data_IF_570818716444
#
_entry.id   IF_570818716444
#
_cell.length_a   1.000
_cell.length_b   1.000
_cell.length_c   1.000
_cell.angle_alpha   90.00
_cell.angle_beta   90.00
_cell.angle_gamma   90.00
#
_symmetry.space_group_name_H-M   'P 1'
#
loop_
_entity.id
_entity.type
_entity.pdbx_description
1 polymer ?
#
# COMPACT_ATOMS: atom_id res chain seq x y z
N UNK A 1 -18.61 -19.40 2.46
CA UNK A 1 -17.78 -18.84 3.86
C UNK A 1 -17.06 -17.64 3.25
N UNK A 2 -17.77 -16.24 3.98
CA UNK A 2 -16.76 -15.56 3.87
C UNK A 2 -15.26 -15.27 4.60
N UNK A 3 -14.61 -15.34 3.79
CA UNK A 3 -12.81 -15.77 3.93
C UNK A 3 -12.48 -13.98 4.96
N UNK A 4 -12.48 -14.41 6.12
CA UNK A 4 -11.85 -13.41 6.72
C UNK A 4 -10.41 -12.83 6.69
N UNK A 5 -9.98 -11.55 7.12
CA UNK A 5 -8.77 -11.27 7.25
C UNK A 5 -7.77 -11.55 7.16
N UNK A 6 -8.14 -12.63 9.28
CA UNK A 6 -7.59 -13.71 9.56
C UNK A 6 -7.01 -15.01 8.85
N UNK A 7 -8.29 -15.12 8.40
CA UNK A 7 -7.90 -16.65 7.37
C UNK A 7 -7.27 -15.77 6.03
N UNK A 8 -6.89 -15.01 5.45
CA UNK A 8 -6.20 -14.80 4.43
C UNK A 8 -4.88 -14.34 4.86
N UNK A 9 -4.46 -13.62 5.86
CA UNK A 9 -3.19 -13.98 6.62
C UNK A 9 -2.48 -15.31 7.33
N UNK A 10 -3.47 -16.12 7.69
CA UNK A 10 -2.61 -17.30 7.77
C UNK A 10 -2.54 -18.29 6.73
N UNK A 11 -3.40 -18.12 5.52
CA UNK A 11 -3.39 -18.75 4.28
C UNK A 11 -2.51 -18.06 3.70
N UNK A 12 -1.55 -17.19 3.80
CA UNK A 12 -0.64 -16.67 3.08
C UNK A 12 0.90 -17.11 3.99
N UNK A 13 0.58 -17.45 4.98
CA UNK A 13 1.47 -17.78 6.12
C UNK A 13 2.28 -16.92 6.67
N UNK A 14 1.49 -15.73 6.63
CA UNK A 14 2.27 -14.30 7.49
C UNK A 14 2.39 -14.60 9.04
N UNK A 15 0.62 -15.18 9.41
CA UNK A 15 0.65 -15.17 10.79
C UNK A 15 0.21 -17.04 10.99
N UNK A 16 0.36 -16.86 12.22
CA UNK A 16 -0.02 -18.91 12.69
C UNK A 16 -1.06 -18.38 13.60
N UNK A 17 -2.01 -19.45 14.09
CA UNK A 17 -2.97 -19.65 14.78
C UNK A 17 -2.60 -18.89 16.38
N UNK A 18 -1.55 -19.18 16.79
CA UNK A 18 -1.41 -18.19 18.02
C UNK A 18 -0.93 -16.79 18.52
N UNK A 19 -0.38 -16.42 17.31
CA UNK A 19 -0.52 -15.02 16.58
C UNK A 19 -1.84 -14.59 16.27
N UNK A 20 -2.79 -15.00 16.18
CA UNK A 20 -4.33 -15.13 15.74
C UNK A 20 -4.93 -14.76 17.07
N UNK A 21 -5.02 -15.75 18.36
CA UNK A 21 -5.53 -15.60 19.33
C UNK A 21 -4.80 -14.47 20.52
N UNK A 22 -3.86 -14.44 19.75
CA UNK A 22 -2.83 -13.23 20.74
C UNK A 22 -3.65 -12.06 20.27
N UNK A 23 -3.75 -11.17 18.80
CA UNK A 23 -4.21 -10.76 18.44
C UNK A 23 -5.81 -10.24 18.76
N UNK A 24 -6.64 -10.85 18.67
CA UNK A 24 -7.62 -10.73 18.97
C UNK A 24 -7.73 -10.62 20.62
N UNK A 25 -7.14 -11.22 21.34
CA UNK A 25 -6.97 -11.02 23.19
C UNK A 25 -6.55 -9.60 23.18
N UNK A 26 -5.64 -8.75 22.49
CA UNK A 26 -4.81 -7.73 22.72
C UNK A 26 -6.31 -6.69 21.87
N UNK A 27 -6.93 -6.89 20.80
CA UNK A 27 -8.07 -6.32 20.23
C UNK A 27 -9.24 -6.17 21.67
N UNK A 28 -9.13 -7.23 22.29
CA UNK A 28 -10.51 -7.63 23.57
C UNK A 28 -10.14 -6.45 24.44
N UNK A 29 -8.85 -6.61 25.06
CA UNK A 29 -8.36 -5.54 25.98
C UNK A 29 -8.00 -4.52 25.83
N UNK A 30 -7.82 -3.99 24.34
CA UNK A 30 -6.73 -2.50 24.31
C UNK A 30 -7.79 -1.97 23.15
N UNK A 31 -9.34 -2.65 22.51
CA UNK A 31 -10.29 -2.10 21.67
C UNK A 31 -9.38 -2.10 20.27
N UNK A 32 -10.15 -0.88 19.44
CA UNK A 32 -9.69 -0.77 18.24
C UNK A 32 -9.85 -1.97 17.09
N UNK A 33 -9.05 -2.05 15.65
CA UNK A 33 -9.23 -2.58 14.52
C UNK A 33 -8.25 -3.76 14.99
N UNK A 34 -8.64 -5.17 14.04
CA UNK A 34 -7.61 -6.16 14.43
C UNK A 34 -6.64 -6.01 13.92
N UNK A 35 -6.04 -4.80 12.41
CA UNK A 35 -5.36 -4.56 12.16
C UNK A 35 -3.89 -4.01 12.74
N UNK A 36 -4.66 -3.34 13.59
CA UNK A 36 -3.90 -2.39 14.19
C UNK A 36 -3.27 -3.11 15.63
N UNK A 37 -4.20 -3.87 15.86
CA UNK A 37 -3.39 -5.22 17.21
C UNK A 37 -2.36 -5.71 16.37
N UNK A 38 -2.47 -6.20 15.20
CA UNK A 38 -1.44 -7.15 14.62
C UNK A 38 -0.06 -6.61 14.50
N UNK A 39 -0.63 -5.30 13.57
CA UNK A 39 1.10 -4.56 13.55
C UNK A 39 1.68 -4.00 14.57
N UNK A 40 0.56 -3.80 15.69
CA UNK A 40 1.62 -3.67 17.25
C UNK A 40 2.21 -4.77 17.82
N UNK A 41 1.58 -6.16 17.56
CA UNK A 41 2.32 -7.10 18.22
C UNK A 41 3.72 -7.54 17.21
N UNK A 42 3.74 -6.92 16.12
CA UNK A 42 4.93 -6.93 15.05
C UNK A 42 4.84 -8.07 14.32
N UNK A 43 3.74 -8.53 13.97
CA UNK A 43 3.18 -9.87 13.12
C UNK A 43 2.96 -9.55 12.04
N UNK A 44 2.26 -8.00 11.90
CA UNK A 44 1.76 -8.14 10.25
C UNK A 44 2.64 -6.40 9.46
N UNK A 45 3.56 -6.60 8.72
CA UNK A 45 4.11 -5.13 8.04
C UNK A 45 2.73 -4.40 8.00
N UNK A 46 2.84 -3.03 7.88
CA UNK A 46 1.55 -2.24 7.66
C UNK A 46 1.07 -2.40 6.32
N UNK A 47 2.43 -2.51 4.75
CA UNK A 47 2.32 -2.87 3.96
C UNK A 47 1.64 -3.92 3.26
N UNK A 48 1.54 -4.94 4.18
CA UNK A 48 0.95 -6.25 3.44
C UNK A 48 -0.27 -5.81 4.50
N UNK A 49 -0.46 -5.49 5.70
CA UNK A 49 -1.78 -5.61 6.09
C UNK A 49 -2.63 -4.54 4.61
N UNK A 50 -2.24 -3.67 4.09
CA UNK A 50 -2.81 -2.77 3.62
C UNK A 50 -3.34 -3.48 2.24
N UNK A 51 -2.57 -4.04 1.79
CA UNK A 51 -2.42 -4.70 0.52
C UNK A 51 -3.52 -5.82 1.22
N UNK A 52 -3.95 -6.55 1.75
CA UNK A 52 -4.75 -7.25 2.37
C UNK A 52 -6.58 -6.81 2.49
N UNK A 53 -6.45 -5.76 3.14
CA UNK A 53 -7.22 -5.07 3.49
C UNK A 53 -7.83 -4.50 1.82
N UNK A 54 -6.84 -4.11 1.47
CA UNK A 54 -7.56 -3.45 -0.33
C UNK A 54 -8.20 -4.87 -0.86
N UNK A 55 -7.60 -5.78 -1.36
CA UNK A 55 -7.86 -7.02 -1.84
C UNK A 55 -9.37 -7.88 -1.42
N UNK A 56 -9.51 -7.76 0.29
CA UNK A 56 -10.56 -8.18 0.61
C UNK A 56 -11.57 -7.36 0.32
N UNK A 57 -11.60 -6.02 0.83
CA UNK A 57 -12.57 -4.90 0.36
C UNK A 57 -13.07 -4.28 -0.88
N UNK A 58 -11.93 -5.15 -1.87
CA UNK A 58 -12.25 -4.71 -2.83
C UNK A 58 -11.95 -3.04 -3.38
N UNK A 59 -10.93 -2.06 -2.66
CA UNK A 59 -11.26 -0.75 -2.33
C UNK A 59 -9.35 -0.53 -2.33
N UNK A 60 -9.43 0.67 -3.56
CA UNK A 60 -7.53 0.95 -3.15
C UNK A 60 -6.84 1.39 -2.50
N UNK A 61 -5.88 0.95 -1.66
CA UNK A 61 -5.22 1.57 -0.33
C UNK A 61 -4.57 2.92 -0.94
N UNK A 62 -4.74 4.04 0.04
CA UNK A 62 -3.92 5.12 0.57
C UNK A 62 -2.33 4.88 1.29
N UNK A 63 -1.57 5.06 0.48
CA UNK A 63 -0.26 5.11 1.07
C UNK A 63 -0.15 6.51 2.70
N UNK A 64 0.88 6.31 3.81
CA UNK A 64 1.17 7.60 4.47
C UNK A 64 1.85 8.77 3.25
N UNK A 65 2.40 8.48 2.81
CA UNK A 65 2.71 9.53 1.83
C UNK A 65 1.91 10.47 1.27
N UNK A 66 0.99 9.66 0.58
CA UNK A 66 -0.07 10.27 -0.35
C UNK A 66 -1.49 10.48 1.00
N UNK A 67 -1.59 10.61 1.57
CA UNK A 67 -2.61 10.37 3.35
C UNK A 67 -1.79 11.82 4.47
N UNK A 68 -0.64 12.32 3.84
CA UNK A 68 0.49 13.32 4.59
C UNK A 68 0.24 14.73 3.79
N UNK A 69 -0.01 14.71 2.56
CA UNK A 69 0.20 15.22 1.66
C UNK A 69 -1.63 15.98 0.71
N UNK A 70 -1.99 16.31 1.53
CA UNK A 70 -3.80 16.53 1.49
C UNK A 70 -3.89 18.05 1.34
N UNK A 71 -4.29 18.95 0.31
CA UNK A 71 -4.76 20.13 0.62
C UNK A 71 -5.58 20.85 1.16
N UNK A 72 -5.27 21.18 1.73
CA UNK A 72 -6.22 22.15 3.07
C UNK A 72 -7.22 22.20 2.56
N UNK A 73 -7.50 22.65 1.23
CA UNK A 73 -9.07 23.45 0.45
C UNK A 73 -9.83 21.71 0.52
N UNK A 74 -8.94 20.50 0.40
CA UNK A 74 -10.03 19.56 0.49
C UNK A 74 -10.32 18.92 2.19
N UNK A 75 -9.70 19.04 2.71
CA UNK A 75 -9.68 18.57 4.50
C UNK A 75 -10.47 19.84 5.20
N UNK A 76 -11.21 20.92 4.28
CA UNK A 76 -12.08 21.88 4.69
C UNK A 76 -13.43 21.36 3.70
N UNK A 77 -13.47 20.27 3.03
CA UNK A 77 -15.03 19.83 2.55
C UNK A 77 -15.75 18.69 3.70
N UNK A 78 -14.75 18.26 4.92
CA UNK A 78 -15.13 17.42 5.68
C UNK A 78 -15.22 18.13 6.89
N UNK A 79 -16.23 18.36 8.02
CA UNK A 79 -16.10 18.88 9.18
C UNK A 79 -15.65 18.14 9.61
N UNK A 80 -15.07 18.71 10.97
CA UNK A 80 -13.90 18.12 11.78
C UNK A 80 -14.66 17.51 12.27
N UNK A 81 -16.31 17.19 13.44
CA UNK A 81 -16.88 16.68 13.87
C UNK A 81 -17.09 15.18 12.75
N UNK A 82 -17.42 15.55 11.46
CA UNK A 82 -17.86 13.80 10.99
C UNK A 82 -16.55 13.47 10.84
N UNK A 83 -15.82 14.02 10.78
CA UNK A 83 -14.38 13.18 10.48
C UNK A 83 -13.70 12.42 11.46
N UNK A 84 -13.62 13.28 12.70
CA UNK A 84 -13.65 12.04 13.94
C UNK A 84 -14.46 11.08 14.31
N UNK A 85 -16.02 11.56 14.46
CA UNK A 85 -16.98 10.81 14.56
C UNK A 85 -17.00 9.35 13.52
N UNK A 86 -16.42 9.19 12.74
CA UNK A 86 -16.10 7.59 11.62
C UNK A 86 -14.99 7.93 11.48
N UNK A 87 -14.31 8.75 11.82
CA UNK A 87 -12.75 8.41 11.61
C UNK A 87 -12.39 8.30 9.97
N UNK A 88 -12.68 9.41 9.45
CA UNK A 88 -12.09 9.63 7.69
C UNK A 88 -11.68 10.74 7.86
N UNK A 89 -11.05 10.60 7.01
CA UNK A 89 -10.21 11.66 5.76
C UNK A 89 -10.41 12.11 4.22
N UNK A 90 -11.23 13.19 3.91
CA UNK A 90 -10.91 13.55 2.44
C UNK A 90 -9.62 13.56 1.58
N UNK A 91 -9.42 12.79 0.87
CA UNK A 91 -8.30 12.31 -0.05
C UNK A 91 -8.00 13.37 -1.51
N UNK A 92 -9.41 13.70 -1.77
CA UNK A 92 -9.15 14.29 -2.99
C UNK A 92 -10.99 14.44 -3.51
N UNK A 93 -11.12 15.70 -3.98
CA UNK A 93 -12.52 16.05 -4.86
C UNK A 93 -12.12 15.60 -6.68
N UNK A 94 -12.87 15.07 -6.97
CA UNK A 94 -12.90 14.85 -8.53
C UNK A 94 -14.78 14.73 -8.95
N UNK A 95 -14.81 16.32 -9.69
CA UNK A 95 -16.19 16.90 -9.69
C UNK A 95 -17.18 16.87 -9.01
N UNK A 96 -17.84 15.63 -8.59
CA UNK A 96 -18.74 14.90 -7.96
C UNK A 96 -18.80 14.18 -6.82
N UNK A 97 -17.70 13.46 -6.94
CA UNK A 97 -16.76 12.12 -6.20
C UNK A 97 -15.65 12.72 -5.16
N UNK A 98 -15.69 12.83 -3.82
CA UNK A 98 -14.96 12.48 -2.95
C UNK A 98 -14.51 11.24 -2.64
N UNK A 99 -13.70 11.23 -2.81
CA UNK A 99 -12.23 10.34 -2.62
C UNK A 99 -11.78 10.01 -0.82
N UNK A 100 -12.70 9.59 -0.35
CA UNK A 100 -12.79 8.84 1.34
C UNK A 100 -11.79 8.45 1.60
N UNK A 101 -10.74 8.67 2.34
CA UNK A 101 -10.03 7.95 3.41
C UNK A 101 -10.66 7.07 4.53
N UNK A 102 -10.81 5.81 4.63
CA UNK A 102 -11.49 5.27 5.78
C UNK A 102 -10.54 3.81 6.20
N UNK A 103 -10.45 3.26 7.60
CA UNK A 103 -10.03 2.53 8.32
C UNK A 103 -10.93 1.18 7.58
N UNK A 104 -12.02 1.46 7.58
CA UNK A 104 -13.14 0.52 7.53
C UNK A 104 -14.38 0.60 6.42
N UNK A 105 -14.01 0.58 4.98
CA UNK A 105 -14.53 0.72 4.01
C UNK A 105 -16.08 -0.32 3.82
N UNK A 106 -16.18 -1.53 4.60
CA UNK A 106 -17.22 -2.14 4.90
C UNK A 106 -18.45 -1.29 5.78
N UNK A 107 -18.07 -0.31 6.59
CA UNK A 107 -19.35 0.49 6.94
C UNK A 107 -19.68 1.25 6.26
N UNK A 108 -21.22 1.13 5.58
CA UNK A 108 -21.91 1.13 4.11
C UNK A 108 -22.81 2.57 4.97
N UNK A 109 -22.55 2.64 6.25
CA UNK A 109 -23.84 3.50 7.17
C UNK A 109 -22.69 4.71 7.50
N UNK A 110 -21.54 4.92 7.60
CA UNK A 110 -20.63 5.70 7.63
C UNK A 110 -20.50 6.43 6.30
N UNK A 111 -20.26 5.50 5.09
CA UNK A 111 -20.26 6.46 3.65
C UNK A 111 -21.23 7.08 3.62
N UNK A 112 -23.14 6.32 3.71
CA UNK A 112 -24.46 7.15 3.33
C UNK A 112 -24.39 8.55 4.19
N UNK A 113 -24.41 8.49 5.47
CA UNK A 113 -24.06 9.55 6.28
C UNK A 113 -23.48 10.41 5.76
N UNK A 114 -22.01 10.43 5.57
CA UNK A 114 -20.92 11.37 5.16
C UNK A 114 -21.51 12.26 3.26
N UNK A 115 -22.17 11.16 2.90
CA UNK A 115 -22.69 11.70 1.27
C UNK A 115 -23.65 11.77 1.84
N UNK A 116 -24.56 11.99 2.69
CA UNK A 116 -25.77 12.53 2.78
C UNK A 116 -25.48 13.87 3.13
N UNK A 117 -24.82 14.35 4.12
CA UNK A 117 -24.62 15.42 4.52
C UNK A 117 -23.61 16.45 4.09
N UNK A 118 -22.68 15.69 3.39
CA UNK A 118 -21.80 16.76 2.51
C UNK A 118 -22.19 17.11 0.97
N UNK A 119 -23.10 15.90 0.50
CA UNK A 119 -23.67 15.84 -0.44
C UNK A 119 -23.14 15.60 -2.04
N UNK A 120 -22.04 15.05 -1.71
CA UNK A 120 -20.81 14.31 -2.59
C UNK A 120 -21.03 12.81 -2.71
N UNK A 121 -20.68 11.84 -3.76
CA UNK A 121 -20.63 10.47 -4.09
C UNK A 121 -19.64 10.41 -3.14
N UNK A 122 -19.66 9.51 -2.30
CA UNK A 122 -18.61 8.90 -1.50
C UNK A 122 -17.45 7.78 -2.37
N UNK A 123 -16.22 7.81 -2.35
CA UNK A 123 -15.70 6.81 -3.33
C UNK A 123 -14.90 6.69 -1.62
N UNK A 124 -14.72 5.20 -1.10
CA UNK A 124 -13.72 4.91 -0.19
C UNK A 124 -12.06 4.26 -0.88
N UNK A 125 -11.81 4.46 0.35
CA UNK A 125 -9.86 4.03 -0.18
C UNK A 125 -9.92 3.45 1.41
N UNK A 126 -9.13 2.47 1.21
CA UNK A 126 -8.87 2.01 2.72
C UNK A 126 -7.43 2.55 3.27
N UNK A 127 -7.22 2.67 4.38
CA UNK A 127 -5.30 2.39 5.15
C UNK A 127 -5.81 2.02 6.26
N UNK A 128 -4.76 1.68 7.08
CA UNK A 128 -4.40 1.24 8.26
C UNK A 128 -5.15 2.30 9.34
N UNK A 129 -5.71 1.53 10.39
CA UNK A 129 -6.20 2.38 11.34
C UNK A 129 -4.98 3.23 12.20
N UNK A 130 -4.01 2.79 12.07
CA UNK A 130 -2.61 3.53 12.81
C UNK A 130 -2.41 4.79 11.88
N UNK A 131 -2.39 4.73 10.30
CA UNK A 131 -2.00 5.94 9.98
C UNK A 131 -3.28 7.22 9.87
N UNK A 132 -4.51 6.13 9.51
CA UNK A 132 -5.42 7.19 9.96
C UNK A 132 -5.71 7.97 11.21
N UNK A 133 -5.59 7.67 12.34
CA UNK A 133 -4.98 7.99 13.54
C UNK A 133 -4.00 9.31 13.48
N UNK A 134 -2.65 8.89 12.66
CA UNK A 134 -1.71 10.11 12.32
C UNK A 134 -2.26 11.04 11.60
N UNK A 135 -3.34 11.07 10.57
CA UNK A 135 -3.58 12.07 9.93
C UNK A 135 -4.21 12.87 10.53
N UNK A 136 -5.67 12.12 11.36
CA UNK A 136 -6.40 12.64 12.11
C UNK A 136 -5.73 13.81 12.80
N UNK A 137 -4.41 13.51 13.43
CA UNK A 137 -4.43 14.02 14.26
C UNK A 137 -3.70 15.37 13.88
N UNK A 138 -2.72 14.95 12.37
CA UNK A 138 -2.14 16.38 11.89
C UNK A 138 -3.21 17.16 11.34
N UNK A 139 -4.44 17.20 10.59
CA UNK A 139 -5.20 17.89 9.90
C UNK A 139 -6.37 18.58 11.10
N UNK A 140 -6.33 17.44 11.68
CA UNK A 140 -7.66 18.06 12.30
C UNK A 140 -7.87 18.06 14.17
N UNK A 141 -6.28 18.36 14.47
CA UNK A 141 -5.09 18.70 16.03
C UNK A 141 -6.13 18.01 16.99
N UNK A 142 -6.30 16.35 16.62
CA UNK A 142 -6.78 15.68 17.51
C UNK A 142 -5.53 15.21 18.57
N UNK A 143 -6.24 14.72 19.83
CA UNK A 143 -5.20 14.23 20.51
C UNK A 143 -4.82 12.46 20.08
N UNK A 144 -3.80 12.33 19.79
CA UNK A 144 -3.74 10.92 19.51
C UNK A 144 -3.04 10.15 20.92
N UNK A 145 -3.68 9.08 21.34
CA UNK A 145 -3.22 8.12 22.25
C UNK A 145 -1.83 8.22 22.19
N UNK A 146 -1.36 7.70 23.42
CA UNK A 146 -0.06 7.61 23.80
C UNK A 146 0.50 5.85 22.94
N UNK A 147 -0.77 4.92 23.11
CA UNK A 147 -0.34 3.91 22.25
C UNK A 147 -0.31 3.75 20.70
N UNK A 148 -1.20 4.33 19.89
CA UNK A 148 -1.12 5.04 19.02
C UNK A 148 0.53 5.55 18.52
N UNK A 149 0.16 6.65 19.34
CA UNK A 149 1.94 7.71 18.71
C UNK A 149 2.78 6.90 19.26
N UNK A 150 3.18 5.82 19.82
CA UNK A 150 4.05 4.52 20.01
C UNK A 150 4.50 3.71 18.78
N UNK A 151 3.57 3.36 18.01
CA UNK A 151 3.28 2.48 16.89
C UNK A 151 3.53 3.02 16.08
N UNK A 152 3.04 4.37 15.79
CA UNK A 152 3.31 5.17 14.47
C UNK A 152 4.68 5.61 14.57
N UNK A 153 5.54 5.52 15.89
CA UNK A 153 7.38 5.79 15.68
C UNK A 153 7.72 4.25 15.79
N UNK A 154 7.26 3.32 15.87
CA UNK A 154 7.58 1.90 15.82
C UNK A 154 8.24 1.50 14.53
N UNK A 155 6.31 1.76 13.82
CA UNK A 155 6.41 1.86 12.01
C UNK A 155 7.40 2.54 11.55
N UNK A 156 7.41 4.06 11.62
CA UNK A 156 8.02 4.83 11.08
C UNK A 156 9.77 4.32 11.06
N UNK A 157 10.06 3.75 11.85
CA UNK A 157 11.47 3.26 12.40
C UNK A 157 11.66 2.20 11.56
N UNK A 158 10.85 1.31 11.41
CA UNK A 158 11.03 -0.15 10.83
C UNK A 158 11.14 0.36 9.00
N UNK A 159 10.36 1.50 8.61
CA UNK A 159 9.67 1.96 7.21
C UNK A 159 11.34 2.60 6.88
N UNK A 160 12.05 3.47 8.08
CA UNK A 160 13.10 3.85 7.56
C UNK A 160 14.15 2.66 7.49
N UNK A 161 14.33 1.90 8.44
CA UNK A 161 15.53 0.87 8.22
C UNK A 161 15.76 0.01 7.16
N UNK A 162 14.36 -0.06 7.27
CA UNK A 162 14.07 -1.08 5.44
C UNK A 162 14.77 -0.09 4.34
N UNK A 163 14.45 0.87 4.19
CA UNK A 163 14.53 2.24 3.26
C UNK A 163 16.13 2.28 3.16
N UNK A 164 16.61 2.40 4.38
CA UNK A 164 18.16 2.01 4.59
C UNK A 164 19.38 0.83 4.04
N UNK A 165 18.60 -0.67 3.98
CA UNK A 165 18.74 -1.69 3.59
C UNK A 165 18.07 -1.80 2.09
N UNK A 166 17.50 -1.25 1.44
CA UNK A 166 17.14 -0.83 -0.07
C UNK A 166 17.88 -0.03 -0.66
N UNK A 167 18.96 0.67 -0.38
CA UNK A 167 19.90 1.63 -0.72
C UNK A 167 21.28 0.53 -1.44
N UNK A 168 20.56 -0.59 -1.77
CA UNK A 168 22.05 -1.70 -2.97
C UNK A 168 21.51 -0.35 -4.41
N UNK A 169 22.46 0.11 -5.35
CA UNK A 169 22.34 0.66 -6.04
C UNK A 169 22.16 -0.19 -7.29
N UNK A 170 20.60 -0.01 -7.88
CA UNK A 170 20.72 -0.80 -9.04
C UNK A 170 21.84 -0.84 -9.61
N UNK A 171 22.57 -1.83 -9.96
CA UNK A 171 23.47 -1.94 -11.25
C UNK A 171 22.63 -1.24 -12.25
N UNK A 172 23.21 0.29 -12.64
CA UNK A 172 23.24 1.48 -13.34
C UNK A 172 22.88 0.23 -14.86
N UNK A 173 21.93 0.17 -15.34
CA UNK A 173 22.08 -0.84 -16.96
C UNK A 173 23.59 0.44 -17.19
N UNK A 174 24.75 -0.52 -17.93
CA UNK A 174 25.89 0.21 -18.40
C UNK A 174 25.63 0.65 -19.41
N UNK A 175 25.79 2.27 -19.21
CA UNK A 175 25.79 3.31 -20.23
C UNK A 175 25.96 2.62 -21.38
N UNK A 176 25.26 2.25 -22.32
CA UNK A 176 26.14 2.27 -23.23
C UNK A 176 26.66 3.45 -24.28
N UNK A 177 27.69 3.25 -23.96
CA UNK A 177 28.68 4.28 -24.35
C UNK A 177 28.67 4.48 -25.66
N UNK A 178 28.27 5.19 -26.14
CA UNK A 178 28.32 5.73 -27.46
C UNK A 178 29.46 6.28 -27.95
N UNK A 179 30.36 5.01 -27.95
CA UNK A 179 31.27 5.02 -28.54
C UNK A 179 31.79 3.94 -29.80
N UNK A 180 32.01 5.04 -30.74
CA UNK A 180 32.48 4.67 -32.26
C UNK A 180 32.27 3.27 -32.94
N UNK A 181 31.22 3.58 -33.62
CA UNK A 181 30.86 2.92 -35.05
C UNK A 181 32.47 3.06 -35.75
N UNK A 182 32.86 2.22 -35.17
CA UNK A 182 34.10 1.58 -36.08
C UNK A 182 33.73 0.62 -37.54
N UNK A 183 34.12 0.67 -38.46
CA UNK A 183 33.99 0.15 -39.77
C UNK A 183 34.31 -1.39 -40.29
N UNK A 184 32.78 -1.37 -40.04
CA UNK A 184 32.46 -3.26 -40.69
C UNK A 184 32.93 -2.79 -41.91
N UNK A 185 34.18 -3.44 -42.82
CA UNK A 185 34.45 -3.72 -43.60
C UNK A 185 33.60 -4.96 -44.42
N UNK A 186 33.01 -3.94 -45.66
CA UNK A 186 31.79 -5.31 -46.72
C UNK A 186 32.65 -6.05 -47.07
N UNK A 187 32.66 -7.66 -46.45
CA UNK A 187 33.05 -8.72 -46.76
C UNK A 187 31.60 -8.95 -48.15
N UNK A 188 31.91 -8.83 -49.42
CA UNK A 188 31.50 -9.33 -50.29
C UNK A 188 30.30 -11.04 -50.33
N UNK A 189 29.90 -11.43 -50.79
CA UNK A 189 28.92 -12.53 -50.30
C UNK A 189 29.10 -13.69 -51.27
N UNK A 190 30.25 -13.88 -51.31
CA UNK A 190 31.18 -15.28 -52.25
C UNK A 190 31.53 -16.12 -51.14
N UNK A 191 32.09 -15.84 -50.27
CA UNK A 191 32.44 -16.36 -48.71
C UNK A 191 31.82 -17.01 -47.54
N UNK A 192 30.67 -16.61 -48.04
CA UNK A 192 29.24 -16.79 -46.76
C UNK A 192 28.91 -17.91 -47.01
N UNK A 193 28.83 -18.70 -48.39
CA UNK A 193 27.71 -19.56 -48.68
C UNK A 193 29.19 -21.15 -48.24
N UNK A 194 30.14 -20.79 -48.55
CA UNK A 194 31.75 -21.98 -47.87
C UNK A 194 31.29 -22.28 -46.48
N UNK A 195 31.11 -21.07 -45.77
CA UNK A 195 31.17 -21.68 -43.94
C UNK A 195 30.36 -22.38 -43.67
N UNK A 196 28.78 -21.68 -44.32
CA UNK A 196 27.55 -22.33 -43.71
C UNK A 196 27.50 -23.93 -43.97
N UNK A 197 28.33 -24.69 -45.14
CA UNK A 197 28.62 -25.75 -45.85
C UNK A 197 28.77 -26.91 -44.43
N UNK A 198 29.82 -26.41 -43.91
CA UNK A 198 30.38 -27.37 -42.70
C UNK A 198 29.33 -27.67 -41.95
N UNK A 199 28.55 -26.94 -41.71
CA UNK A 199 27.53 -26.78 -39.94
C UNK A 199 26.16 -27.46 -40.07
N UNK A 200 26.11 -28.15 -41.31
CA UNK A 200 24.73 -28.58 -41.69
C UNK A 200 24.63 -30.25 -41.22
N UNK A 201 24.13 -30.30 -39.96
CA UNK A 201 24.07 -31.96 -39.16
C UNK A 201 22.92 -32.59 -40.37
N UNK A 202 23.77 -34.15 -40.73
CA UNK A 202 23.52 -34.94 -41.48
C UNK A 202 21.64 -35.61 -41.08
N UNK A 203 20.83 -34.84 -41.33
CA UNK A 203 19.02 -35.30 -41.06
C UNK A 203 19.33 -36.46 -42.36
N UNK A 204 20.02 -37.88 -42.19
CA UNK A 204 19.14 -39.35 -42.93
C UNK A 204 19.79 -40.14 -41.80
N UNK A 205 18.98 -40.88 -41.15
CA UNK A 205 17.51 -42.04 -41.76
C UNK A 205 16.45 -42.19 -40.30
#
# INVERSE_FOLDING_TARGET
MAITLLDMLLNAGIINRDQVEQALSNRVIYGGKIGSSLIELGYVCEVDLARFLSSKLGVPYVGPDQLLSIPPETISLLPRELALKYGVIPLSLEKKRLNLVMADPADLKAIDEIGFITGYIIRPFVTPEVRLVQALGIYYNTDIDFRFRKMIEEVDAQKREAALHTEAPLPSAPAVEEEELEEAEIVTGAEWSERISRFAPDTVA
#
